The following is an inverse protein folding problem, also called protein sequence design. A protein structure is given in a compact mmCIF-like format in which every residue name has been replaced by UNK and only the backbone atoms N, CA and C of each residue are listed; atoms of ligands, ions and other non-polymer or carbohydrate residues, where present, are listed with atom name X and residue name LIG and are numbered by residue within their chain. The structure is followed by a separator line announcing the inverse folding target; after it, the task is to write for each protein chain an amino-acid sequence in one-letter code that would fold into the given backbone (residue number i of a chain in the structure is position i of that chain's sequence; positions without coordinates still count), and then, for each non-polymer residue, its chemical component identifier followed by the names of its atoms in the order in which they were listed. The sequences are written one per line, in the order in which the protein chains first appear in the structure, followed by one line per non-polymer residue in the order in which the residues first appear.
data_IF_920838506514
#
_entry.id   IF_920838506514
#
_cell.length_a   1.000
_cell.length_b   1.000
_cell.length_c   1.000
_cell.angle_alpha   90.00
_cell.angle_beta   90.00
_cell.angle_gamma   90.00
#
_symmetry.space_group_name_H-M   'P 1'
#
loop_
_entity.id
_entity.type
_entity.pdbx_description
1 polymer ?
#
# COMPACT_ATOMS: atom_id res chain seq x y z
N UNK A 1 -30.25 -9.23 -35.52
CA UNK A 1 -30.15 -8.03 -34.08
C UNK A 1 -29.27 -9.26 -32.74
N UNK A 2 -27.75 -8.83 -33.01
CA UNK A 2 -27.50 -9.65 -31.45
C UNK A 2 -27.66 -9.09 -30.18
N UNK A 3 -28.44 -9.24 -29.74
CA UNK A 3 -28.58 -9.03 -28.17
C UNK A 3 -27.87 -8.86 -27.33
N UNK A 4 -27.48 -7.33 -27.25
CA UNK A 4 -26.36 -6.54 -26.23
C UNK A 4 -25.59 -7.14 -24.79
N UNK A 5 -25.91 -8.48 -24.89
CA UNK A 5 -25.14 -8.96 -23.41
C UNK A 5 -23.88 -8.64 -22.75
N UNK A 6 -24.74 -7.71 -21.81
CA UNK A 6 -24.59 -6.95 -20.58
C UNK A 6 -23.38 -7.89 -19.93
N UNK A 7 -22.31 -7.21 -20.78
CA UNK A 7 -21.16 -7.83 -19.50
C UNK A 7 -21.17 -7.29 -18.88
N UNK A 8 -21.60 -7.89 -17.52
CA UNK A 8 -22.00 -7.83 -16.59
C UNK A 8 -19.78 -8.33 -15.38
N UNK A 9 -19.86 -7.12 -14.73
CA UNK A 9 -18.58 -7.65 -13.95
C UNK A 9 -19.49 -8.15 -12.39
N UNK A 10 -18.93 -9.28 -12.22
CA UNK A 10 -19.07 -9.98 -11.18
C UNK A 10 -17.89 -10.13 -10.32
N UNK A 11 -17.26 -9.29 -9.38
CA UNK A 11 -16.54 -8.99 -8.52
C UNK A 11 -16.04 -10.32 -7.70
N UNK A 12 -17.58 -11.04 -7.06
CA UNK A 12 -17.37 -12.30 -6.47
C UNK A 12 -17.03 -13.71 -7.42
N UNK A 13 -17.06 -13.60 -8.47
CA UNK A 13 -17.00 -15.08 -9.64
C UNK A 13 -16.48 -15.62 -9.28
N UNK A 14 -15.12 -15.77 -8.67
CA UNK A 14 -14.38 -16.60 -8.22
C UNK A 14 -14.06 -17.11 -6.62
N UNK A 15 -15.13 -16.18 -5.79
CA UNK A 15 -15.25 -16.51 -4.78
C UNK A 15 -16.34 -17.79 -4.09
N UNK A 16 -16.26 -18.92 -3.00
CA UNK A 16 -16.94 -19.56 -2.57
C UNK A 16 -18.34 -19.25 -2.27
N UNK A 17 -19.66 -19.24 -2.45
CA UNK A 17 -20.91 -18.35 -2.61
C UNK A 17 -21.36 -18.17 -1.04
N UNK A 18 -20.93 -19.30 0.14
CA UNK A 18 -20.86 -18.32 1.38
C UNK A 18 -20.14 -16.85 1.96
N UNK A 19 -18.76 -17.49 1.24
CA UNK A 19 -17.68 -16.30 1.21
C UNK A 19 -18.07 -14.93 0.83
N UNK A 20 -19.01 -14.96 -0.57
CA UNK A 20 -19.15 -13.94 -1.41
C UNK A 20 -20.78 -13.04 -0.80
N UNK A 21 -21.61 -13.89 0.00
CA UNK A 21 -22.14 -13.71 0.67
C UNK A 21 -21.88 -13.12 1.98
N UNK A 22 -20.92 -13.27 2.53
CA UNK A 22 -20.53 -12.87 4.12
C UNK A 22 -19.50 -11.01 3.93
N UNK A 23 -18.96 -11.39 2.32
CA UNK A 23 -18.18 -10.14 2.14
C UNK A 23 -19.23 -8.94 1.50
N UNK A 24 -20.07 -9.52 0.77
CA UNK A 24 -21.44 -8.56 0.23
C UNK A 24 -21.99 -8.15 1.69
N UNK A 25 -22.45 -8.57 2.78
CA UNK A 25 -22.93 -8.42 4.07
C UNK A 25 -21.93 -7.25 4.89
N UNK A 26 -20.89 -7.11 4.32
CA UNK A 26 -19.96 -5.86 4.97
C UNK A 26 -20.02 -4.60 3.91
N UNK A 27 -20.00 -4.93 2.87
CA UNK A 27 -20.57 -3.31 1.98
C UNK A 27 -21.72 -2.77 2.12
N UNK A 28 -21.42 -1.72 2.51
CA UNK A 28 -22.61 -0.17 2.47
C UNK A 28 -23.73 -0.33 1.32
N UNK A 29 -24.63 -0.57 1.62
CA UNK A 29 -25.81 -1.19 0.58
C UNK A 29 -26.23 0.39 0.68
N UNK A 30 -26.06 1.54 0.76
CA UNK A 30 -26.07 2.99 0.28
C UNK A 30 -24.36 3.33 -0.18
N UNK A 31 -24.73 4.70 -0.84
CA UNK A 31 -23.39 5.13 -1.74
C UNK A 31 -22.79 5.71 -0.43
N UNK A 32 -21.17 6.35 -1.50
CA UNK A 32 -20.85 6.60 0.03
C UNK A 32 -21.02 8.25 0.11
N UNK A 33 -21.80 9.18 0.54
CA UNK A 33 -21.98 10.86 0.56
C UNK A 33 -20.75 11.66 1.39
N UNK A 34 -19.81 10.90 1.58
CA UNK A 34 -19.03 11.84 2.16
C UNK A 34 -17.94 12.63 1.39
N UNK A 35 -16.92 13.77 1.95
CA UNK A 35 -16.46 13.99 0.90
C UNK A 35 -15.27 13.41 0.61
N UNK A 36 -14.55 13.05 -1.06
CA UNK A 36 -13.73 12.43 -1.42
C UNK A 36 -12.37 13.32 -1.16
N UNK A 37 -11.42 12.98 -0.39
CA UNK A 37 -10.23 13.63 0.34
C UNK A 37 -8.92 13.79 -0.75
N UNK A 38 -9.59 14.32 -1.77
CA UNK A 38 -8.65 14.29 -3.43
C UNK A 38 -7.67 16.00 -2.64
N UNK A 39 -6.34 15.99 -3.29
CA UNK A 39 -6.01 17.35 -2.63
C UNK A 39 -5.16 17.23 -4.06
N UNK A 40 -5.46 18.47 -4.84
CA UNK A 40 -5.04 18.28 -6.24
C UNK A 40 -3.51 18.74 -6.22
N UNK A 41 -2.37 18.20 -6.92
CA UNK A 41 -1.03 18.76 -7.30
C UNK A 41 -1.19 20.55 -7.34
N UNK A 42 -0.14 21.08 -6.60
CA UNK A 42 0.15 21.92 -6.83
C UNK A 42 0.96 22.51 -7.36
N UNK A 43 1.85 21.76 -8.11
CA UNK A 43 3.30 22.03 -8.67
C UNK A 43 3.08 21.09 -10.02
N UNK A 44 4.03 20.98 -11.20
CA UNK A 44 4.03 20.44 -11.81
C UNK A 44 5.10 18.97 -11.62
N UNK A 45 4.79 17.95 -12.12
CA UNK A 45 5.47 16.65 -11.37
C UNK A 45 7.25 17.20 -11.38
N UNK A 46 7.73 17.57 -12.45
CA UNK A 46 9.35 17.87 -12.30
C UNK A 46 9.33 19.28 -11.21
N UNK A 47 8.58 19.49 -10.45
CA UNK A 47 9.35 20.02 -9.34
C UNK A 47 8.03 20.10 -8.12
N UNK A 48 7.77 18.58 -7.78
CA UNK A 48 6.99 17.64 -7.00
C UNK A 48 7.85 16.91 -6.12
N UNK A 49 7.83 16.86 -4.62
CA UNK A 49 8.45 15.82 -4.23
C UNK A 49 7.54 14.57 -3.83
N UNK A 50 8.15 13.11 -4.11
CA UNK A 50 7.32 11.73 -3.86
C UNK A 50 7.90 10.99 -3.06
N UNK A 51 6.87 10.23 -2.10
CA UNK A 51 7.22 9.01 -1.21
C UNK A 51 6.39 8.21 -2.06
N UNK A 52 6.85 6.93 -1.84
CA UNK A 52 6.36 5.44 -2.18
C UNK A 52 5.82 5.04 -0.44
N UNK A 53 4.50 4.12 -0.44
CA UNK A 53 3.84 4.22 0.44
C UNK A 53 3.81 2.23 -0.41
N UNK A 54 3.47 1.37 0.46
CA UNK A 54 3.28 0.10 0.12
C UNK A 54 2.80 -0.80 0.84
N UNK A 55 1.59 -1.41 0.89
CA UNK A 55 0.65 -2.53 1.68
C UNK A 55 1.49 -3.53 2.10
N UNK A 56 2.70 -4.20 1.53
CA UNK A 56 3.06 -5.36 1.27
C UNK A 56 3.84 -5.88 2.29
N UNK A 57 3.60 -5.69 3.25
CA UNK A 57 4.27 -6.02 4.89
C UNK A 57 5.44 -6.31 4.55
N UNK A 58 6.75 -5.25 3.99
CA UNK A 58 7.84 -5.26 3.98
C UNK A 58 8.82 -4.46 4.98
N UNK A 59 9.79 -5.23 5.73
CA UNK A 59 10.48 -4.81 6.44
C UNK A 59 11.90 -4.94 6.19
N UNK A 60 12.87 -3.82 6.69
CA UNK A 60 14.69 -4.12 6.93
C UNK A 60 14.87 -5.08 7.60
N UNK A 61 15.68 -6.15 7.09
CA UNK A 61 16.75 -7.08 8.27
C UNK A 61 16.40 -6.72 9.44
N UNK A 62 16.81 -5.20 9.99
CA UNK A 62 17.29 -4.92 11.04
C UNK A 62 15.67 -4.60 11.59
N UNK A 63 14.69 -4.18 10.92
CA UNK A 63 13.65 -3.98 12.12
C UNK A 63 12.78 -5.31 12.36
N UNK A 64 12.31 -5.13 13.70
CA UNK A 64 11.31 -6.01 13.41
C UNK A 64 10.34 -6.88 13.06
N UNK A 65 10.02 -8.06 12.25
CA UNK A 65 9.08 -8.74 11.71
C UNK A 65 7.93 -7.96 12.05
N UNK A 66 6.63 -8.05 10.74
CA UNK A 66 5.34 -8.05 11.03
C UNK A 66 4.57 -9.62 11.73
N UNK A 67 3.93 -9.29 12.63
CA UNK A 67 3.90 -10.17 13.54
C UNK A 67 2.11 -11.41 12.59
N UNK A 68 2.91 -12.22 12.16
CA UNK A 68 2.09 -12.72 11.15
C UNK A 68 1.85 -14.13 12.09
N UNK A 69 2.41 -14.29 13.02
CA UNK A 69 1.57 -15.76 14.13
C UNK A 69 0.37 -15.75 14.99
N UNK A 70 0.75 -13.71 14.98
CA UNK A 70 -0.59 -13.37 15.98
C UNK A 70 -2.21 -13.18 14.82
N UNK A 71 -1.52 -13.11 13.52
CA UNK A 71 -2.80 -13.27 12.27
C UNK A 71 -3.10 -14.44 12.30
N UNK A 72 -2.24 -15.82 12.27
CA UNK A 72 -2.49 -16.75 12.18
C UNK A 72 -2.90 -17.36 13.31
N UNK A 73 -3.18 -17.25 14.71
CA UNK A 73 -4.44 -17.21 15.35
C UNK A 73 -5.45 -16.46 16.14
N UNK A 74 -5.18 -15.01 15.03
CA UNK A 74 -6.38 -14.18 15.43
C UNK A 74 -6.54 -13.99 13.98
N UNK A 75 -7.29 -14.39 13.07
CA UNK A 75 -7.85 -14.06 11.33
C UNK A 75 -7.93 -13.12 10.94
N UNK A 76 -8.71 -11.87 11.98
CA UNK A 76 -9.37 -10.70 11.85
C UNK A 76 -8.29 -9.79 12.57
N UNK A 77 -7.40 -9.90 12.79
CA UNK A 77 -6.14 -9.25 13.37
C UNK A 77 -5.04 -8.88 12.19
N UNK A 78 -4.68 -7.38 12.14
CA UNK A 78 -3.68 -7.27 11.41
C UNK A 78 -2.58 -6.39 11.96
N UNK A 79 -1.16 -6.15 11.88
CA UNK A 79 -0.50 -5.97 12.00
C UNK A 79 -0.44 -4.01 12.16
N UNK A 80 -1.09 -3.35 13.09
CA UNK A 80 -1.25 -1.54 12.86
C UNK A 80 0.24 -1.39 12.85
N UNK A 81 1.43 -1.53 12.61
CA UNK A 81 2.48 -0.77 12.83
C UNK A 81 3.09 -0.37 11.17
N UNK A 82 4.45 0.38 11.29
CA UNK A 82 4.92 0.43 10.01
C UNK A 82 6.12 0.25 10.00
N UNK A 83 6.78 0.53 8.70
CA UNK A 83 8.36 0.20 8.74
C UNK A 83 8.86 1.33 7.92
N UNK A 84 9.99 2.08 7.85
CA UNK A 84 10.47 3.29 7.31
C UNK A 84 11.41 2.55 6.23
N UNK A 85 11.31 2.53 4.87
CA UNK A 85 12.39 2.07 4.15
C UNK A 85 13.22 3.04 3.53
N UNK A 86 14.61 3.22 3.50
CA UNK A 86 15.50 4.08 3.13
C UNK A 86 15.87 4.39 1.40
N UNK A 87 15.47 4.96 0.67
CA UNK A 87 15.70 5.58 -0.42
C UNK A 87 16.34 4.42 -1.11
N UNK A 88 17.52 3.95 -0.59
CA UNK A 88 18.68 3.31 -1.32
C UNK A 88 18.47 1.70 -0.89
N UNK A 89 17.53 1.40 -0.01
CA UNK A 89 16.99 -0.23 -0.57
C UNK A 89 16.89 -1.26 -1.14
N UNK A 90 17.43 -2.00 -1.05
CA UNK A 90 17.39 -3.40 -1.88
C UNK A 90 16.63 -4.31 -1.78
N UNK A 91 16.49 -5.43 -2.60
CA UNK A 91 15.74 -6.42 -2.08
C UNK A 91 16.80 -7.04 -1.02
N UNK A 92 17.90 -7.26 -0.99
CA UNK A 92 19.16 -8.19 -0.41
C UNK A 92 18.75 -7.51 1.03
N UNK A 93 18.45 -6.13 1.42
CA UNK A 93 18.11 -5.24 2.89
C UNK A 93 17.08 -5.94 3.92
N UNK A 94 16.04 -6.35 3.06
CA UNK A 94 14.49 -6.49 3.29
C UNK A 94 14.65 -7.83 3.53
N UNK A 95 12.74 -8.24 4.72
CA UNK A 95 12.38 -9.55 5.01
C UNK A 95 10.80 -8.84 4.03
N UNK A 96 10.03 -9.78 4.13
CA UNK A 96 8.93 -9.53 3.34
C UNK A 96 7.94 -10.51 4.25
N UNK A 97 6.96 -10.14 4.98
CA UNK A 97 6.18 -11.38 5.88
C UNK A 97 4.51 -10.51 5.62
N UNK A 98 4.20 -11.42 4.76
CA UNK A 98 2.98 -11.57 4.30
C UNK A 98 2.20 -12.66 3.88
N UNK A 99 0.94 -13.24 4.88
CA UNK A 99 0.36 -14.09 4.64
C UNK A 99 -0.64 -14.86 3.35
N UNK A 100 -0.90 -13.37 2.41
CA UNK A 100 -1.57 -13.08 1.49
C UNK A 100 -1.49 -13.16 0.21
N UNK A 101 0.06 -13.15 -0.64
CA UNK A 101 0.64 -12.77 -0.86
C UNK A 101 1.76 -13.92 -1.67
N UNK A 102 2.23 -14.27 -2.76
CA UNK A 102 3.77 -14.74 -3.32
C UNK A 102 4.73 -14.06 -3.16
N UNK A 103 5.92 -14.07 -1.80
CA UNK A 103 6.85 -13.33 -1.73
C UNK A 103 7.82 -12.97 -2.42
N UNK A 104 7.71 -14.53 -3.15
CA UNK A 104 9.36 -14.33 -4.15
C UNK A 104 9.68 -13.46 -5.35
N UNK A 105 7.77 -12.80 -5.83
CA UNK A 105 8.26 -11.75 -6.88
C UNK A 105 9.09 -10.62 -5.92
N UNK A 106 8.78 -10.37 -4.66
CA UNK A 106 9.44 -8.81 -4.35
C UNK A 106 10.98 -9.58 -4.05
N UNK A 107 10.98 -10.21 -3.64
CA UNK A 107 12.23 -10.56 -3.20
C UNK A 107 13.62 -10.61 -4.57
N UNK A 108 13.21 -11.18 -5.58
CA UNK A 108 13.60 -10.96 -6.76
C UNK A 108 13.68 -9.72 -7.35
N UNK A 109 12.58 -8.89 -6.88
CA UNK A 109 12.70 -7.64 -8.18
C UNK A 109 11.87 -6.73 -7.07
N UNK A 110 12.32 -5.82 -6.33
CA UNK A 110 12.04 -5.09 -5.24
C UNK A 110 11.11 -3.72 -6.06
N UNK A 111 11.34 -3.52 -7.28
CA UNK A 111 10.27 -2.65 -7.96
C UNK A 111 9.11 -3.32 -8.26
N UNK A 112 8.75 -4.13 -8.03
CA UNK A 112 7.52 -4.85 -8.71
C UNK A 112 6.40 -4.43 -7.48
N UNK A 113 6.54 -3.88 -6.30
CA UNK A 113 5.94 -3.73 -5.09
C UNK A 113 6.41 -2.38 -4.63
N UNK A 114 7.70 -1.69 -4.56
CA UNK A 114 8.29 -0.45 -4.08
C UNK A 114 9.13 0.05 -5.24
N UNK A 115 8.96 0.34 -6.52
CA UNK A 115 9.49 0.80 -7.44
C UNK A 115 10.68 1.94 -7.19
N UNK A 116 11.66 1.92 -6.26
CA UNK A 116 12.20 2.55 -5.51
C UNK A 116 13.69 3.43 -6.67
N UNK A 117 14.00 2.29 -7.54
CA UNK A 117 14.74 2.63 -8.64
C UNK A 117 14.19 3.40 -9.54
N UNK A 118 13.26 2.90 -9.99
CA UNK A 118 12.63 3.29 -10.99
C UNK A 118 12.18 5.15 -10.38
N UNK A 119 11.71 5.43 -9.47
CA UNK A 119 11.64 6.49 -8.89
C UNK A 119 12.83 7.17 -8.79
N UNK A 120 13.96 6.41 -8.66
CA UNK A 120 15.28 7.73 -9.00
C UNK A 120 15.71 7.80 -10.26
N UNK A 121 15.38 6.76 -11.09
CA UNK A 121 15.57 7.08 -12.73
C UNK A 121 14.57 8.35 -13.07
N UNK A 122 13.45 8.55 -12.69
CA UNK A 122 12.97 9.79 -13.16
C UNK A 122 12.77 10.78 -12.15
N UNK A 123 13.41 10.76 -11.33
CA UNK A 123 13.94 12.22 -10.23
C UNK A 123 15.11 12.77 -11.40
N UNK A 124 16.17 11.71 -11.84
CA UNK A 124 17.29 11.41 -12.43
C UNK A 124 16.98 12.26 -14.00
N UNK A 125 16.20 11.65 -14.52
CA UNK A 125 15.41 12.21 -15.79
C UNK A 125 14.68 13.50 -15.69
N UNK A 126 14.72 14.31 -14.45
CA UNK A 126 13.54 15.63 -14.46
C UNK A 126 12.42 15.28 -14.68
N UNK A 127 11.82 13.97 -14.69
CA UNK A 127 10.58 14.19 -14.52
C UNK A 127 9.32 14.08 -13.87
N UNK A 128 9.84 13.64 -12.23
CA UNK A 128 9.69 14.22 -10.88
C UNK A 128 10.47 15.13 -10.33
N UNK A 129 10.61 16.08 -9.69
CA UNK A 129 11.25 17.28 -8.72
C UNK A 129 12.32 16.16 -7.47
N UNK A 130 11.85 15.79 -7.03
CA UNK A 130 12.66 14.73 -5.90
C UNK A 130 11.76 13.49 -5.80
N UNK A 131 12.62 12.38 -5.46
CA UNK A 131 12.47 11.37 -4.20
C UNK A 131 12.65 11.59 -3.12
N UNK A 132 11.84 11.51 -2.12
CA UNK A 132 11.74 11.69 -0.76
C UNK A 132 13.21 10.32 -0.01
N UNK A 133 13.60 10.82 1.12
CA UNK A 133 14.76 9.85 1.48
C UNK A 133 14.01 8.83 2.43
N UNK A 134 12.79 8.99 2.28
CA UNK A 134 12.14 7.84 3.29
C UNK A 134 10.79 7.18 2.27
N UNK A 135 11.19 5.85 2.21
CA UNK A 135 9.71 5.35 1.79
C UNK A 135 8.76 4.27 2.96
N UNK A 136 7.63 4.51 2.72
CA UNK A 136 7.15 3.20 3.89
C UNK A 136 6.33 2.05 3.28
N UNK A 137 6.42 1.22 4.88
CA UNK A 137 5.49 0.07 4.64
C UNK A 137 5.10 -0.77 5.57
N UNK A 138 3.64 -0.89 5.10
CA UNK A 138 2.53 -1.42 6.23
C UNK A 138 1.69 -2.86 5.93
N UNK A 139 1.17 -3.54 7.23
CA UNK A 139 0.81 -4.54 6.68
C UNK A 139 -0.71 -4.29 6.19
N UNK A 140 -0.78 -4.92 4.67
CA UNK A 140 -1.82 -5.00 4.37
C UNK A 140 -2.93 -5.43 4.66
N UNK A 141 -3.09 -6.33 5.08
CA UNK A 141 -4.42 -6.54 5.83
C UNK A 141 -4.49 -6.16 7.37
N UNK A 142 -5.48 -5.31 7.21
CA UNK A 142 -6.02 -4.31 8.14
C UNK A 142 -7.80 -4.19 8.06
N UNK A 143 -8.20 -5.19 9.51
CA UNK A 143 -9.84 -5.33 9.40
C UNK A 143 -9.99 -4.62 10.93
N UNK A 144 -11.08 -3.71 10.60
CA UNK A 144 -11.58 -2.89 11.36
C UNK A 144 -10.85 -2.11 12.67
N UNK A 145 -9.76 -1.47 11.94
CA UNK A 145 -8.48 -0.99 13.34
C UNK A 145 -8.22 0.10 12.82
N UNK A 146 -9.02 0.84 13.86
CA UNK A 146 -8.52 2.67 13.64
C UNK A 146 -7.36 2.75 14.53
N UNK A 147 -6.61 1.59 15.57
CA UNK A 147 -5.33 1.66 15.58
C UNK A 147 -4.35 2.02 14.43
N UNK A 148 -4.83 1.11 13.42
CA UNK A 148 -3.99 1.22 12.22
C UNK A 148 -3.80 2.62 12.01
N UNK A 149 -4.55 4.02 11.94
CA UNK A 149 -4.48 5.15 11.86
C UNK A 149 -3.56 5.96 12.37
N UNK A 150 -3.81 5.75 13.84
CA UNK A 150 -2.76 6.03 14.96
C UNK A 150 -1.26 5.61 14.85
N UNK A 151 -1.26 4.41 14.90
CA UNK A 151 0.36 4.06 14.60
C UNK A 151 0.60 3.87 13.53
N UNK A 152 0.45 3.74 12.16
CA UNK A 152 0.75 3.70 11.26
C UNK A 152 0.55 5.38 10.01
N UNK A 153 -0.79 5.30 10.01
CA UNK A 153 -0.83 6.37 9.21
C UNK A 153 -0.36 7.61 9.11
N UNK A 154 -1.52 7.93 10.86
CA UNK A 154 -1.08 9.44 11.49
C UNK A 154 0.54 10.15 11.69
N UNK A 155 1.60 9.16 11.78
CA UNK A 155 2.74 9.03 11.77
C UNK A 155 3.37 9.43 10.32
N UNK A 156 3.55 8.26 9.50
CA UNK A 156 3.58 8.08 8.35
C UNK A 156 3.41 9.34 7.65
N UNK A 157 2.00 10.17 7.73
CA UNK A 157 1.75 11.42 6.97
C UNK A 157 2.41 12.45 7.85
N UNK A 158 2.72 12.57 8.93
CA UNK A 158 3.13 13.95 9.70
C UNK A 158 4.72 13.84 9.15
N UNK A 159 5.47 12.71 9.59
CA UNK A 159 6.81 12.70 8.88
C UNK A 159 6.98 12.90 7.52
N UNK A 160 6.47 12.14 6.15
CA UNK A 160 6.13 12.72 4.93
C UNK A 160 6.10 13.98 4.69
N UNK A 161 5.18 15.18 5.68
CA UNK A 161 5.22 16.67 5.65
C UNK A 161 6.27 17.09 6.35
N UNK A 162 7.00 16.44 7.39
CA UNK A 162 8.14 17.37 7.51
C UNK A 162 9.41 16.90 6.39
N UNK A 163 9.41 16.30 5.82
CA UNK A 163 10.44 15.59 4.83
C UNK A 163 10.17 16.20 3.40
N UNK A 164 8.93 17.00 3.36
CA UNK A 164 8.49 18.25 2.36
C UNK A 164 7.91 17.10 1.05
N UNK A 165 7.30 15.89 1.14
CA UNK A 165 6.62 14.87 0.31
C UNK A 165 4.96 15.60 -0.24
N UNK A 166 5.11 15.99 -1.20
CA UNK A 166 3.86 16.38 -1.68
C UNK A 166 3.28 15.44 -2.54
N UNK A 167 3.23 14.46 -2.67
CA UNK A 167 2.88 13.51 -3.26
C UNK A 167 3.48 12.01 -2.87
N UNK A 168 1.65 11.16 -2.83
CA UNK A 168 2.42 9.78 -2.41
C UNK A 168 2.01 8.65 -3.43
N UNK A 169 2.89 8.05 -3.96
CA UNK A 169 2.32 6.71 -4.63
C UNK A 169 1.89 5.67 -3.84
N UNK A 170 1.04 5.49 -3.89
CA UNK A 170 0.73 3.74 -3.44
C UNK A 170 0.81 2.68 -3.81
N UNK A 171 0.96 1.73 -3.71
CA UNK A 171 1.34 0.82 -4.31
C UNK A 171 0.96 -0.56 -3.21
N UNK A 172 -0.69 -1.18 -3.67
CA UNK A 172 -1.26 -1.98 -3.21
C UNK A 172 -0.73 -3.68 -3.40
N UNK A 173 -0.80 -4.28 -2.89
CA UNK A 173 -1.18 -5.86 -3.23
C UNK A 173 -2.36 -6.72 -2.58
#
# INVERSE_FOLDING_TARGET
MMEDSKRTVDGYRFLPPGLAAWFRSLIPKEDFKGDIPWTPLSKPLSRASFALVTSSGISLKSDPPFNMEREKSEPTWGDPTYREIPRSTTSKLINVNHLHINTKHILNDLNVILPLARMAELEREGIIGRLAETSYSFYGFQFESMAFLDQAIGPMAEKMRKEGVEAVILTPV
#
